data_IF_904196969219
#
_entry.id   IF_904196969219
#
_cell.length_a   1.000
_cell.length_b   1.000
_cell.length_c   1.000
_cell.angle_alpha   90.00
_cell.angle_beta   90.00
_cell.angle_gamma   90.00
#
_symmetry.space_group_name_H-M   'P 1'
#
loop_
_entity.id
_entity.type
_entity.pdbx_description
1 polymer ?
#
# COMPACT_ATOMS: atom_id res chain seq x y z
N UNK A 1 7.08 7.46 -17.87
CA UNK A 1 7.39 8.89 -18.08
C UNK A 1 8.25 8.88 -16.56
N UNK A 2 7.89 8.82 -15.68
CA UNK A 2 8.75 9.69 -14.28
C UNK A 2 9.62 8.80 -14.17
N UNK A 3 9.79 7.91 -14.19
CA UNK A 3 10.47 6.64 -14.15
C UNK A 3 12.26 6.74 -15.24
N UNK A 4 11.43 7.31 -16.40
CA UNK A 4 12.89 8.09 -17.67
C UNK A 4 13.30 9.03 -16.55
N UNK A 5 12.91 9.61 -15.51
CA UNK A 5 13.59 10.91 -14.93
C UNK A 5 14.79 10.69 -13.94
N UNK A 6 14.74 9.22 -13.78
CA UNK A 6 15.48 8.94 -12.39
C UNK A 6 16.59 8.67 -13.30
N UNK A 7 18.09 9.19 -12.42
CA UNK A 7 19.45 8.82 -12.43
C UNK A 7 19.46 6.92 -13.35
N UNK A 8 20.04 6.62 -14.11
CA UNK A 8 20.06 5.86 -14.92
C UNK A 8 21.09 4.81 -13.79
N UNK A 9 20.18 3.22 -13.55
CA UNK A 9 20.50 2.90 -12.70
C UNK A 9 20.47 3.12 -11.26
N UNK A 10 19.17 3.72 -10.77
CA UNK A 10 18.84 4.24 -9.89
C UNK A 10 17.85 3.23 -9.25
N UNK A 11 17.32 3.45 -7.52
CA UNK A 11 16.82 1.84 -6.88
C UNK A 11 15.60 2.97 -6.41
N UNK A 12 14.38 1.88 -6.64
CA UNK A 12 13.49 2.78 -5.69
C UNK A 12 13.11 1.64 -5.18
N UNK A 13 12.46 2.40 -3.76
CA UNK A 13 11.83 1.53 -2.61
C UNK A 13 10.74 1.92 -2.34
N UNK A 14 9.52 0.64 -2.31
CA UNK A 14 7.93 1.31 -2.09
C UNK A 14 7.70 0.49 -1.19
N UNK A 15 7.22 1.14 0.08
CA UNK A 15 6.48 0.54 1.05
C UNK A 15 5.28 1.11 1.14
N UNK A 16 4.56 2.09 0.63
CA UNK A 16 3.73 3.21 0.49
C UNK A 16 2.30 2.36 0.18
N UNK A 17 1.96 2.23 -1.15
CA UNK A 17 1.12 1.20 -1.90
C UNK A 17 1.37 1.04 -2.97
N UNK A 18 0.87 -0.61 -3.49
CA UNK A 18 1.37 -0.81 -4.82
C UNK A 18 1.38 0.16 -5.77
N UNK A 19 -0.02 0.27 -5.90
CA UNK A 19 -0.94 1.47 -6.91
C UNK A 19 -0.76 2.46 -7.39
N UNK A 20 0.68 2.87 -6.44
CA UNK A 20 1.65 4.24 -6.98
C UNK A 20 2.33 3.72 -8.02
N UNK A 21 2.88 2.80 -8.28
CA UNK A 21 3.72 2.48 -9.39
C UNK A 21 3.01 1.50 -10.57
N UNK A 22 3.11 1.86 -11.55
CA UNK A 22 2.96 0.89 -12.99
C UNK A 22 3.29 -0.27 -12.90
N UNK A 23 2.94 -1.61 -13.02
CA UNK A 23 2.89 -2.86 -12.71
C UNK A 23 4.46 -2.82 -14.02
N UNK A 24 4.09 -2.77 -15.37
CA UNK A 24 4.47 -3.10 -16.24
C UNK A 24 6.44 -2.34 -16.54
N UNK A 25 5.57 -1.02 -16.00
CA UNK A 25 6.60 0.04 -16.24
C UNK A 25 8.06 0.07 -14.97
N UNK A 26 7.73 -0.46 -13.82
CA UNK A 26 8.68 -1.03 -13.22
C UNK A 26 9.92 -2.34 -13.67
N UNK A 27 8.81 -3.25 -14.01
CA UNK A 27 9.69 -4.36 -15.08
C UNK A 27 10.21 -4.23 -16.04
N UNK A 28 9.73 -3.19 -17.14
CA UNK A 28 10.48 -2.59 -17.91
C UNK A 28 11.55 -1.77 -17.57
N UNK A 29 11.70 -0.60 -17.08
CA UNK A 29 12.86 -0.35 -16.36
C UNK A 29 13.87 -1.08 -15.48
N UNK A 30 14.10 -2.09 -15.01
CA UNK A 30 14.54 -3.30 -14.40
C UNK A 30 15.11 -4.09 -15.42
N UNK A 31 14.26 -4.16 -16.86
CA UNK A 31 15.24 -4.97 -17.92
C UNK A 31 16.13 -4.11 -18.58
N UNK A 32 15.54 -2.71 -18.81
CA UNK A 32 16.73 -1.62 -19.69
C UNK A 32 17.62 -1.37 -18.78
N UNK A 33 18.02 -1.54 -17.11
CA UNK A 33 18.84 -0.85 -16.68
C UNK A 33 18.27 0.19 -16.59
N UNK A 34 17.56 1.34 -16.60
CA UNK A 34 16.97 2.21 -16.06
C UNK A 34 16.98 2.23 -15.25
N UNK A 35 16.58 1.30 -13.95
CA UNK A 35 16.88 0.93 -12.64
C UNK A 35 17.55 -0.27 -12.46
N UNK A 36 18.62 -0.41 -11.46
CA UNK A 36 19.32 -0.89 -10.84
C UNK A 36 18.81 -1.57 -9.50
N UNK A 37 17.51 -1.19 -9.06
CA UNK A 37 16.93 -2.50 -8.48
C UNK A 37 15.17 -1.93 -8.17
N UNK A 38 14.05 -2.70 -7.57
CA UNK A 38 13.42 -2.03 -7.01
C UNK A 38 13.07 -3.08 -5.86
N UNK A 39 12.56 -2.45 -4.64
CA UNK A 39 12.19 -3.38 -3.41
C UNK A 39 10.89 -2.69 -3.08
N UNK A 40 10.10 -3.40 -1.72
CA UNK A 40 9.16 -3.32 -1.37
C UNK A 40 8.23 -4.28 -0.42
N UNK A 41 7.23 -3.79 -0.29
CA UNK A 41 6.34 -4.90 0.06
C UNK A 41 4.88 -4.76 0.02
N UNK A 42 4.43 -3.71 -0.75
CA UNK A 42 3.07 -3.61 -1.26
C UNK A 42 2.91 -3.67 -2.49
N UNK A 43 1.46 -4.39 -2.64
CA UNK A 43 1.30 -4.69 -3.86
C UNK A 43 -0.09 -4.57 -4.69
N UNK A 44 -0.35 -4.29 -5.99
CA UNK A 44 -1.41 -4.34 -6.44
C UNK A 44 -2.01 -5.43 -7.19
N UNK A 45 -3.58 -6.41 -7.12
CA UNK A 45 -4.17 -6.32 -5.91
C UNK A 45 -3.90 -6.56 -4.47
N UNK A 46 -4.53 -7.11 -3.69
CA UNK A 46 -4.03 -7.82 -2.80
C UNK A 46 -4.84 -8.70 -1.78
N UNK A 47 -4.49 -10.37 -1.76
CA UNK A 47 -3.45 -10.96 -1.62
C UNK A 47 -2.55 -10.72 -3.69
N UNK A 48 -1.17 -10.08 -4.10
CA UNK A 48 -1.25 -9.91 -5.78
C UNK A 48 -1.11 -11.75 -5.99
N UNK A 49 -2.20 -12.25 -7.25
CA UNK A 49 -1.71 -13.48 -7.95
C UNK A 49 -0.59 -14.06 -7.69
N UNK A 50 -0.82 -15.06 -8.05
CA UNK A 50 0.44 -16.34 -8.03
C UNK A 50 1.74 -15.75 -9.03
N UNK A 51 1.14 -15.32 -10.29
CA UNK A 51 1.81 -15.32 -11.56
C UNK A 51 1.91 -13.65 -11.31
N UNK A 52 1.94 -12.65 -10.38
CA UNK A 52 2.07 -11.33 -10.40
C UNK A 52 3.70 -10.81 -10.96
N UNK A 53 3.90 -10.18 -11.88
CA UNK A 53 5.41 -9.83 -12.95
C UNK A 53 6.21 -9.85 -12.01
N UNK A 54 5.99 -8.72 -10.30
CA UNK A 54 7.08 -7.97 -9.37
C UNK A 54 7.34 -9.57 -9.06
N UNK A 55 7.05 -10.23 -8.80
CA UNK A 55 7.20 -12.28 -8.53
C UNK A 55 8.69 -12.53 -8.51
N UNK A 56 9.16 -12.28 -10.12
CA UNK A 56 10.12 -12.80 -10.97
C UNK A 56 10.84 -11.77 -11.53
N UNK A 57 10.44 -10.68 -11.44
CA UNK A 57 11.33 -9.53 -12.23
C UNK A 57 12.51 -8.92 -11.66
N UNK A 58 13.71 -9.24 -12.70
CA UNK A 58 15.31 -9.00 -12.50
C UNK A 58 15.66 -7.88 -11.35
N UNK A 59 16.31 -8.13 -10.47
CA UNK A 59 16.84 -7.29 -9.66
C UNK A 59 15.75 -6.68 -8.31
N UNK A 60 14.69 -7.49 -7.78
CA UNK A 60 14.13 -7.24 -6.59
C UNK A 60 14.35 -7.79 -5.40
N UNK A 61 13.57 -7.00 -4.74
CA UNK A 61 13.87 -7.32 -3.03
C UNK A 61 12.75 -7.20 -2.50
N UNK A 62 11.71 -8.01 -3.05
CA UNK A 62 10.02 -8.20 -3.21
C UNK A 62 9.71 -9.11 -1.52
N UNK A 63 8.98 -8.32 -0.76
CA UNK A 63 8.38 -9.17 0.42
C UNK A 63 6.57 -9.23 0.32
N UNK A 64 5.73 -9.96 1.03
CA UNK A 64 4.58 -9.77 0.93
C UNK A 64 4.57 -8.67 1.86
N UNK A 65 3.27 -7.91 2.03
CA UNK A 65 2.66 -6.87 2.83
C UNK A 65 2.75 -7.15 4.38
N UNK A 66 4.28 -6.67 4.64
CA UNK A 66 4.58 -7.62 6.01
C UNK A 66 5.11 -6.10 7.27
N UNK A 67 5.40 -4.84 6.82
CA UNK A 67 5.93 -4.29 7.66
C UNK A 67 5.16 -3.91 8.66
N UNK A 68 4.04 -3.38 8.21
CA UNK A 68 2.90 -2.79 9.53
C UNK A 68 2.40 -3.73 10.50
N UNK A 69 2.84 -5.09 9.92
CA UNK A 69 1.91 -6.07 11.03
C UNK A 69 3.03 -7.05 11.50
N UNK A 70 4.41 -6.51 11.69
CA UNK A 70 5.03 -7.21 13.01
C UNK A 70 4.38 -7.06 14.22
N UNK A 71 5.37 -8.31 14.95
CA UNK A 71 4.44 -8.78 16.35
C UNK A 71 4.20 -7.23 17.08
N UNK A 72 5.35 -6.65 17.26
CA UNK A 72 5.41 -4.88 18.08
C UNK A 72 4.15 -4.22 17.51
N UNK A 73 3.86 -4.19 16.28
CA UNK A 73 2.76 -3.35 15.54
C UNK A 73 1.43 -4.13 16.15
N UNK A 74 1.75 -4.87 15.65
CA UNK A 74 -0.32 -5.89 15.79
C UNK A 74 -0.73 -5.69 17.40
N UNK A 75 -0.05 -5.30 18.51
CA UNK A 75 -0.29 -5.10 19.54
C UNK A 75 -1.40 -3.36 20.06
N UNK A 76 -0.33 -2.28 19.53
CA UNK A 76 -0.57 -1.46 19.01
C UNK A 76 -1.70 -0.75 18.21
N UNK A 77 -2.10 -1.90 16.81
CA UNK A 77 -3.10 -1.33 16.37
C UNK A 77 -3.73 -2.12 16.74
N UNK A 78 -4.14 -3.83 17.42
CA UNK A 78 -5.14 -4.39 18.20
C UNK A 78 -5.69 -3.28 19.35
N UNK A 79 -5.05 -2.72 20.37
CA UNK A 79 -5.44 -1.54 21.02
C UNK A 79 -5.99 -0.65 20.25
N UNK A 80 -5.50 0.10 19.90
CA UNK A 80 -6.38 1.23 19.08
C UNK A 80 -7.58 0.88 18.15
N UNK A 81 -7.76 0.05 17.66
CA UNK A 81 -8.63 -0.82 17.18
C UNK A 81 -9.71 -0.88 18.36
N UNK A 82 -9.63 -1.25 19.58
CA UNK A 82 -10.09 -1.85 20.44
C UNK A 82 -10.79 -0.55 21.57
N UNK A 83 -9.99 0.83 21.17
CA UNK A 83 -10.10 2.11 21.81
C UNK A 83 -11.26 2.88 21.00
N UNK A 84 -11.05 2.54 19.41
CA UNK A 84 -12.33 2.92 18.38
C UNK A 84 -13.72 2.49 18.73
N UNK A 85 -13.59 1.23 19.30
CA UNK A 85 -14.74 0.33 19.38
C UNK A 85 -15.56 0.77 21.30
N UNK A 86 -14.87 1.31 21.88
CA UNK A 86 -15.06 1.58 23.33
C UNK A 86 -15.56 2.73 23.22
N UNK A 87 -14.76 4.01 22.11
CA UNK A 87 -15.71 5.17 21.68
C UNK A 87 -16.99 5.04 21.25
N UNK A 88 -17.15 4.25 19.79
CA UNK A 88 -17.98 4.29 19.30
C UNK A 88 -19.66 3.74 19.58
N UNK A 89 -19.25 2.61 21.17
CA UNK A 89 -20.12 1.79 22.01
C UNK A 89 -20.49 3.02 22.51
N UNK A 90 -19.99 3.47 23.47
CA UNK A 90 -20.22 4.48 25.12
C UNK A 90 -20.70 6.23 24.19
N UNK A 91 -20.84 6.16 23.26
CA UNK A 91 -21.01 7.24 22.23
C UNK A 91 -20.02 8.67 22.72
N UNK A 92 -18.65 8.19 22.74
CA UNK A 92 -17.49 9.25 22.23
C UNK A 92 -16.82 9.62 21.53
N UNK A 93 -16.33 10.77 21.70
CA UNK A 93 -15.50 10.89 20.73
C UNK A 93 -14.80 10.30 20.21
N UNK A 94 -14.57 9.61 19.06
CA UNK A 94 -13.40 8.98 18.60
C UNK A 94 -11.70 10.02 17.84
N UNK A 95 -10.86 9.78 18.31
CA UNK A 95 -9.51 10.69 18.38
C UNK A 95 -9.75 11.45 16.75
N UNK A 96 -9.30 12.41 16.82
CA UNK A 96 -9.16 13.43 15.52
C UNK A 96 -8.46 12.43 14.80
N UNK A 97 -6.88 12.24 15.15
CA UNK A 97 -6.29 11.67 14.00
C UNK A 97 -6.43 10.40 13.73
N UNK A 98 -7.65 9.33 14.10
CA UNK A 98 -7.84 7.93 13.39
C UNK A 98 -9.05 8.25 12.73
N UNK A 99 -9.63 9.50 12.53
CA UNK A 99 -10.64 9.70 11.26
C UNK A 99 -10.34 9.94 10.12
N UNK A 100 -11.21 9.21 8.91
CA UNK A 100 -10.50 9.84 7.58
C UNK A 100 -12.53 10.25 7.08
N UNK A 101 -13.12 9.37 7.36
CA UNK A 101 -14.56 10.31 6.86
C UNK A 101 -15.10 10.22 8.20
N UNK A 102 -16.17 11.39 8.35
CA UNK A 102 -17.13 10.94 9.25
C UNK A 102 -18.56 11.79 8.44
N UNK A 103 -19.23 11.73 8.90
CA UNK A 103 -20.86 12.89 8.87
C UNK A 103 -20.51 13.05 7.19
N UNK A 104 -20.36 12.44 6.12
CA UNK A 104 -20.34 12.42 4.95
C UNK A 104 -19.20 12.95 4.28
N UNK A 105 -17.83 13.25 4.95
CA UNK A 105 -17.09 13.87 4.46
C UNK A 105 -15.57 13.29 5.04
N UNK A 106 -14.78 13.47 4.25
CA UNK A 106 -13.20 14.09 4.80
C UNK A 106 -13.07 14.54 6.39
N UNK A 107 -12.69 13.81 7.43
CA UNK A 107 -12.53 14.39 8.70
C UNK A 107 -11.60 14.19 8.67
N UNK A 108 -10.61 14.81 10.21
CA UNK A 108 -9.09 14.37 11.19
C UNK A 108 -8.49 14.36 9.75
N UNK A 109 -7.13 12.81 9.91
CA UNK A 109 -6.67 12.73 8.71
C UNK A 109 -6.71 12.77 7.33
N UNK A 110 -8.23 12.03 7.18
CA UNK A 110 -8.58 12.39 6.27
C UNK A 110 -8.41 13.51 5.59
N UNK A 111 -9.07 14.40 5.88
CA UNK A 111 -8.90 15.66 5.41
C UNK A 111 -6.98 16.59 5.06
N UNK A 112 -6.46 16.14 5.80
CA UNK A 112 -5.34 16.55 5.74
C UNK A 112 -4.63 15.43 4.47
N UNK A 113 -4.94 14.26 3.83
CA UNK A 113 -4.07 13.46 3.43
C UNK A 113 -4.51 13.00 2.19
N UNK A 114 -6.18 12.72 2.09
CA UNK A 114 -6.99 12.47 0.77
C UNK A 114 -7.24 12.97 0.06
N UNK A 115 -8.06 12.86 -1.24
CA UNK A 115 -8.71 13.27 -1.98
C UNK A 115 -9.77 12.60 -2.17
N UNK A 116 -10.97 13.28 -2.50
CA UNK A 116 -11.83 12.31 -2.57
C UNK A 116 -11.96 11.77 -4.08
N UNK A 117 -12.80 10.27 -3.83
CA UNK A 117 -12.56 9.41 -5.53
C UNK A 117 -12.38 7.99 -4.90
N UNK A 118 -12.00 7.17 -5.85
CA UNK A 118 -11.77 5.81 -5.40
C UNK A 118 -10.59 5.14 -6.45
N UNK A 119 -9.99 4.30 -5.32
CA UNK A 119 -8.71 3.73 -5.59
C UNK A 119 -9.21 2.14 -5.88
N UNK A 120 -10.43 1.71 -6.02
CA UNK A 120 -10.20 0.04 -5.81
C UNK A 120 -10.70 -0.13 -6.95
N UNK A 121 -11.41 -0.03 -8.31
CA UNK A 121 -11.09 -0.63 -9.31
C UNK A 121 -9.97 -1.59 -9.99
N UNK A 122 -9.91 -2.68 -9.60
CA UNK A 122 -9.33 -3.74 -10.57
C UNK A 122 -8.61 -4.73 -9.23
N UNK A 123 -9.47 -4.42 -8.10
CA UNK A 123 -9.01 -5.50 -6.15
C UNK A 123 -9.62 -6.78 -6.40
N UNK A 124 -10.68 -6.68 -7.84
CA UNK A 124 -11.24 -8.20 -7.88
C UNK A 124 -10.08 -9.02 -8.50
N UNK A 125 -8.74 -8.91 -8.53
CA UNK A 125 -8.05 -9.59 -9.58
C UNK A 125 -7.81 -10.45 -8.43
N UNK A 126 -7.24 -10.10 -7.07
CA UNK A 126 -7.12 -10.51 -5.50
C UNK A 126 -7.46 -12.13 -5.45
N UNK A 127 -8.60 -12.69 -6.24
CA UNK A 127 -9.39 -13.25 -6.80
C UNK A 127 -8.59 -14.50 -6.98
N UNK A 128 -7.80 -14.30 -7.68
CA UNK A 128 -6.98 -15.13 -8.34
C UNK A 128 -5.93 -16.24 -7.84
N UNK A 129 -5.67 -15.24 -6.89
CA UNK A 129 -4.68 -15.75 -5.58
C UNK A 129 -5.09 -17.13 -4.98
N UNK A 130 -4.47 -18.22 -5.12
CA UNK A 130 -4.40 -19.81 -5.02
C UNK A 130 -3.32 -19.96 -3.45
N UNK A 131 -3.66 -20.30 -2.39
CA UNK A 131 -2.96 -20.50 -1.58
C UNK A 131 -1.81 -21.92 -1.80
#
# INVERSE_FOLDING_TARGET
>A
ELIAKCKPGAYIINTARGKICDKDAIVRALESGQLSGYAGDVWFPQPAPNDHVWRTMPHHGMTPHTSGTSLSAQTRYADGVREILECFFDGEEIRNPYLIVQDGDLAGMGAHSYTKGTATGGSEEAAKFKK
#
